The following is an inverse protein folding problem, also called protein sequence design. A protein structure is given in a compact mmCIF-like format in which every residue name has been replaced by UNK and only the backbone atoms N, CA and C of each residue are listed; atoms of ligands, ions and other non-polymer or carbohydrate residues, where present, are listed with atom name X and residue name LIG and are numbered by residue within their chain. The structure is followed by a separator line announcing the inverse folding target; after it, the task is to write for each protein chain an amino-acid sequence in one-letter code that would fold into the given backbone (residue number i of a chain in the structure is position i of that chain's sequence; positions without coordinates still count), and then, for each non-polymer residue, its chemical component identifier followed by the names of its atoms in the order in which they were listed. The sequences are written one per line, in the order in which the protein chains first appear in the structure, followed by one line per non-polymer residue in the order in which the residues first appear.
data_IF_609913090392
#
_entry.id   IF_609913090392
#
_cell.length_a   1.000
_cell.length_b   1.000
_cell.length_c   1.000
_cell.angle_alpha   90.00
_cell.angle_beta   90.00
_cell.angle_gamma   90.00
#
_symmetry.space_group_name_H-M   'P 1'
#
loop_
_entity.id
_entity.type
_entity.pdbx_description
1 polymer ?
#
# COMPACT_ATOMS: atom_id res chain seq x y z
N UNK A 1 -10.30 -28.34 -23.61
CA UNK A 1 -11.35 -27.44 -23.38
C UNK A 1 -11.37 -26.34 -24.26
N UNK A 2 -11.87 -25.55 -25.56
CA UNK A 2 -12.06 -24.72 -26.22
C UNK A 2 -12.67 -23.71 -26.18
N UNK A 3 -11.36 -22.10 -26.12
CA UNK A 3 -12.17 -21.01 -25.58
C UNK A 3 -12.03 -20.74 -26.67
N UNK A 4 -13.45 -20.57 -26.88
CA UNK A 4 -13.77 -19.75 -28.13
C UNK A 4 -13.50 -18.30 -27.50
N UNK A 5 -12.96 -17.42 -28.57
CA UNK A 5 -12.52 -16.15 -28.24
C UNK A 5 -13.17 -15.05 -28.48
N UNK A 6 -14.44 -15.24 -27.15
CA UNK A 6 -14.90 -13.91 -27.05
C UNK A 6 -14.15 -12.74 -26.27
N UNK A 7 -14.15 -11.34 -26.67
CA UNK A 7 -13.87 -10.06 -25.90
C UNK A 7 -14.16 -10.26 -24.28
N UNK A 8 -12.72 -10.32 -23.53
CA UNK A 8 -12.49 -10.24 -22.41
C UNK A 8 -13.27 -9.18 -22.04
N UNK A 9 -14.94 -8.73 -21.20
CA UNK A 9 -15.31 -7.38 -21.00
C UNK A 9 -15.59 -7.55 -19.37
N UNK A 10 -15.53 -6.43 -18.60
CA UNK A 10 -15.46 -6.59 -17.36
C UNK A 10 -16.86 -7.61 -16.87
N UNK A 11 -17.96 -7.34 -17.40
CA UNK A 11 -19.31 -8.21 -17.43
C UNK A 11 -18.99 -9.50 -17.49
N UNK A 12 -18.30 -10.02 -18.41
CA UNK A 12 -17.77 -11.39 -18.87
C UNK A 12 -17.00 -12.24 -17.79
N UNK A 13 -15.70 -10.97 -16.90
CA UNK A 13 -15.49 -11.16 -15.77
C UNK A 13 -16.22 -11.42 -14.51
N UNK A 14 -16.72 -10.94 -14.22
CA UNK A 14 -17.71 -10.40 -13.05
C UNK A 14 -18.79 -11.58 -13.13
N UNK A 15 -19.29 -12.32 -13.71
CA UNK A 15 -20.19 -12.99 -14.57
C UNK A 15 -19.63 -14.74 -14.11
N UNK A 16 -18.08 -14.46 -14.53
CA UNK A 16 -17.34 -16.10 -14.34
C UNK A 16 -17.02 -16.19 -13.15
N UNK A 17 -15.95 -14.95 -12.12
CA UNK A 17 -15.74 -14.89 -10.79
C UNK A 17 -16.89 -15.17 -9.58
N UNK A 18 -18.27 -15.05 -10.32
CA UNK A 18 -19.11 -15.97 -9.42
C UNK A 18 -19.84 -17.06 -9.15
N UNK A 19 -19.39 -17.80 -10.26
CA UNK A 19 -19.02 -19.10 -10.33
C UNK A 19 -18.52 -19.86 -9.25
N UNK A 20 -17.33 -19.15 -8.13
CA UNK A 20 -16.25 -19.83 -7.76
C UNK A 20 -16.40 -19.04 -6.13
N UNK A 21 -17.63 -18.31 -5.95
CA UNK A 21 -17.98 -17.54 -4.66
C UNK A 21 -19.04 -17.69 -4.22
N UNK A 22 -19.33 -17.64 -2.75
CA UNK A 22 -20.82 -17.60 -2.12
C UNK A 22 -21.77 -16.28 -2.39
N UNK A 23 -22.74 -16.61 -2.13
CA UNK A 23 -23.92 -15.90 -2.89
C UNK A 23 -23.61 -14.78 -2.28
N UNK A 24 -23.05 -14.83 -1.06
CA UNK A 24 -22.57 -13.36 0.07
C UNK A 24 -21.70 -11.95 -1.00
N UNK A 25 -20.80 -12.73 -1.61
CA UNK A 25 -19.77 -12.17 -2.42
C UNK A 25 -20.06 -11.78 -3.74
N UNK A 26 -20.95 -12.63 -3.85
CA UNK A 26 -21.66 -12.03 -4.88
C UNK A 26 -22.47 -11.17 -5.65
N UNK A 27 -23.34 -11.33 -4.38
CA UNK A 27 -23.61 -10.05 -4.45
C UNK A 27 -22.58 -8.96 -4.16
N UNK A 28 -21.63 -8.64 -3.46
CA UNK A 28 -21.02 -7.51 -3.37
C UNK A 28 -20.07 -7.19 -4.61
N UNK A 29 -20.13 -8.28 -4.97
CA UNK A 29 -19.25 -8.08 -6.90
C UNK A 29 -20.31 -7.20 -7.36
N UNK A 30 -22.01 -7.49 -7.76
CA UNK A 30 -23.10 -6.65 -8.45
C UNK A 30 -22.80 -5.13 -7.62
N UNK A 31 -22.73 -5.24 -6.26
CA UNK A 31 -22.73 -3.67 -5.60
C UNK A 31 -21.44 -2.79 -6.12
N UNK A 32 -20.18 -3.26 -6.54
CA UNK A 32 -18.97 -3.02 -7.18
C UNK A 32 -18.97 -2.28 -8.77
N UNK A 33 -20.03 -3.44 -9.43
CA UNK A 33 -20.34 -3.65 -10.52
C UNK A 33 -21.24 -2.06 -10.81
N UNK A 34 -22.13 -2.28 -10.35
CA UNK A 34 -23.15 -1.27 -10.42
C UNK A 34 -22.76 0.26 -9.82
N UNK A 35 -22.31 0.15 -8.94
CA UNK A 35 -22.54 1.40 -7.88
C UNK A 35 -21.17 1.59 -7.64
N UNK A 36 -20.03 1.20 -8.27
CA UNK A 36 -19.04 1.45 -7.73
C UNK A 36 -18.10 1.34 -6.44
N UNK A 37 -19.02 0.29 -5.27
CA UNK A 37 -19.46 0.32 -3.36
C UNK A 37 -17.78 -0.40 -3.74
N UNK A 38 -16.90 -0.14 -2.49
CA UNK A 38 -15.83 -0.64 -2.23
C UNK A 38 -16.06 -1.87 -1.64
N UNK A 39 -15.35 -3.27 -1.87
CA UNK A 39 -15.30 -4.17 -1.11
C UNK A 39 -15.29 -4.24 -0.16
N UNK A 40 -15.94 -4.51 1.30
CA UNK A 40 -15.43 -4.43 2.47
C UNK A 40 -15.95 -5.92 3.08
N UNK A 41 -14.60 -6.13 3.38
CA UNK A 41 -14.79 -7.81 3.34
C UNK A 41 -15.66 -8.25 4.91
N UNK A 42 -15.90 -8.96 5.52
CA UNK A 42 -16.54 -9.31 6.26
C UNK A 42 -15.62 -9.20 7.71
N UNK A 43 -16.10 -8.87 8.68
CA UNK A 43 -14.79 -9.03 10.14
C UNK A 43 -13.99 -10.63 10.26
N UNK A 44 -14.76 -11.40 9.82
CA UNK A 44 -14.56 -13.06 9.96
C UNK A 44 -14.49 -13.34 8.66
N UNK A 45 -13.43 -12.67 7.82
CA UNK A 45 -13.04 -13.28 6.67
C UNK A 45 -11.83 -14.09 6.91
N UNK A 46 -10.97 -13.35 7.48
CA UNK A 46 -9.62 -14.20 7.79
C UNK A 46 -9.62 -14.82 8.83
N UNK A 47 -10.89 -15.18 9.80
CA UNK A 47 -11.09 -16.26 10.55
C UNK A 47 -11.15 -15.40 11.74
N UNK A 48 -11.15 -15.98 12.79
CA UNK A 48 -11.47 -15.56 14.85
C UNK A 48 -10.41 -14.85 15.21
N UNK A 49 -8.88 -15.01 14.60
CA UNK A 49 -8.08 -14.70 15.18
C UNK A 49 -7.36 -13.12 14.49
N UNK A 50 -8.16 -12.57 13.41
CA UNK A 50 -8.11 -11.38 12.86
C UNK A 50 -9.14 -10.66 13.59
N UNK A 51 -8.72 -9.35 13.72
CA UNK A 51 -10.08 -8.49 13.88
C UNK A 51 -9.83 -6.98 12.77
N UNK A 52 -10.82 -6.81 11.92
CA UNK A 52 -11.02 -5.68 11.13
C UNK A 52 -10.86 -4.49 11.88
N UNK A 53 -10.07 -3.61 11.55
CA UNK A 53 -10.08 -2.48 11.98
C UNK A 53 -10.08 -1.76 10.44
N UNK A 54 -11.40 -0.11 10.79
CA UNK A 54 -11.16 0.05 9.79
C UNK A 54 -9.90 1.66 9.56
N UNK A 55 -9.47 1.56 8.85
CA UNK A 55 -7.83 2.74 8.63
C UNK A 55 -7.48 3.44 7.39
N UNK A 56 -6.93 4.32 7.38
CA UNK A 56 -6.48 4.76 6.24
C UNK A 56 -5.78 3.85 6.04
N UNK A 57 -6.09 3.50 4.24
CA UNK A 57 -4.69 2.19 3.51
C UNK A 57 -4.58 3.19 2.34
N UNK A 58 -3.36 2.96 1.96
CA UNK A 58 -2.71 3.41 1.18
C UNK A 58 -1.74 4.63 1.70
N UNK A 59 -0.61 5.13 0.88
CA UNK A 59 0.33 6.34 1.04
C UNK A 59 -0.46 7.07 1.41
N UNK A 60 -0.40 7.99 2.89
CA UNK A 60 -0.73 9.36 3.21
C UNK A 60 -0.31 10.59 2.21
N UNK A 61 0.33 10.44 1.82
CA UNK A 61 1.83 11.54 1.08
C UNK A 61 1.83 10.82 0.10
N UNK A 62 2.58 11.53 -1.46
CA UNK A 62 3.79 11.36 -2.42
C UNK A 62 4.80 12.46 -2.23
N UNK A 63 5.98 11.24 -2.08
CA UNK A 63 7.14 11.91 -2.09
C UNK A 63 7.80 12.07 -2.94
N UNK A 64 7.14 12.33 -4.40
CA UNK A 64 7.89 12.71 -5.44
C UNK A 64 8.81 11.82 -5.60
N UNK A 65 9.13 10.57 -5.33
CA UNK A 65 10.06 9.89 -5.89
C UNK A 65 9.69 8.00 -5.30
N UNK A 66 10.27 7.12 -5.87
CA UNK A 66 10.51 5.95 -5.66
C UNK A 66 10.91 5.80 -4.25
N UNK A 67 10.92 5.56 -3.28
CA UNK A 67 11.20 5.27 -2.10
C UNK A 67 11.54 3.90 -1.46
N UNK A 68 10.89 3.36 -2.59
CA UNK A 68 11.37 1.62 -2.02
C UNK A 68 12.95 1.22 -2.92
N UNK A 69 12.56 1.76 -4.12
CA UNK A 69 13.88 1.59 -5.34
C UNK A 69 14.78 2.41 -4.23
N UNK A 70 14.69 3.58 -3.86
CA UNK A 70 15.73 4.48 -3.27
C UNK A 70 16.25 3.57 -2.09
N UNK A 71 15.54 2.80 -1.17
CA UNK A 71 16.28 2.33 -0.14
C UNK A 71 17.29 1.03 -0.31
N UNK A 72 16.05 0.49 -1.43
CA UNK A 72 17.24 -0.52 -2.16
C UNK A 72 18.41 -0.27 -2.24
N UNK A 73 18.49 0.42 -3.23
CA UNK A 73 19.71 1.28 -3.85
C UNK A 73 20.81 2.39 -3.36
N UNK A 74 20.36 2.71 -2.15
CA UNK A 74 21.02 4.04 -1.21
C UNK A 74 21.35 5.19 -1.94
N UNK A 75 20.08 5.24 -3.20
CA UNK A 75 20.31 6.48 -4.21
C UNK A 75 18.79 6.73 -4.40
N UNK A 76 18.82 7.99 -4.37
CA UNK A 76 17.35 8.78 -5.21
C UNK A 76 17.05 8.18 -6.27
N UNK A 77 15.76 7.38 -6.31
CA UNK A 77 15.42 7.27 -7.76
C UNK A 77 13.90 6.99 -7.78
N UNK A 78 13.50 7.18 -9.17
CA UNK A 78 12.20 8.03 -9.56
C UNK A 78 11.59 9.18 -9.31
N UNK A 79 12.54 10.07 -8.99
CA UNK A 79 11.98 11.07 -9.55
C UNK A 79 11.33 12.02 -10.58
N UNK A 80 9.88 12.41 -9.85
CA UNK A 80 9.41 12.97 -10.95
C UNK A 80 9.22 13.78 -11.22
N UNK A 81 9.51 14.72 -12.27
CA UNK A 81 9.18 16.09 -12.59
C UNK A 81 8.49 17.23 -12.13
N UNK A 82 8.59 17.74 -11.96
CA UNK A 82 7.64 19.22 -11.42
C UNK A 82 6.97 18.78 -9.99
N UNK A 83 7.58 17.43 -9.13
CA UNK A 83 6.96 17.06 -7.71
C UNK A 83 7.96 18.03 -7.00
N UNK A 84 7.03 17.91 -5.86
CA UNK A 84 7.50 18.52 -4.49
C UNK A 84 9.28 18.48 -3.92
N UNK A 85 9.37 17.44 -4.42
CA UNK A 85 11.23 16.76 -4.20
C UNK A 85 11.78 17.39 -5.28
N UNK A 86 11.59 17.10 -6.44
CA UNK A 86 12.43 17.91 -7.40
C UNK A 86 12.34 19.39 -7.56
N UNK A 87 11.39 19.97 -6.93
CA UNK A 87 11.42 21.31 -6.66
C UNK A 87 12.47 22.07 -5.45
N UNK A 88 12.43 20.87 -4.69
CA UNK A 88 13.29 21.09 -3.22
C UNK A 88 14.76 20.89 -3.38
N UNK A 89 15.12 19.94 -4.70
CA UNK A 89 16.16 20.13 -5.30
C UNK A 89 16.68 18.55 -5.28
N UNK A 90 15.79 17.27 -5.26
CA UNK A 90 16.66 16.20 -5.44
C UNK A 90 16.55 15.74 -6.85
N UNK A 91 17.23 15.21 -6.93
CA UNK A 91 18.01 14.36 -8.13
C UNK A 91 17.81 12.91 -8.11
N UNK A 92 17.67 12.03 -9.19
CA UNK A 92 18.14 10.77 -9.37
C UNK A 92 19.88 10.86 -9.44
N UNK A 93 20.26 9.44 -9.13
CA UNK A 93 21.38 9.07 -8.33
C UNK A 93 21.79 9.86 -7.66
N UNK A 94 21.77 10.93 -6.61
CA UNK A 94 22.30 11.49 -5.47
C UNK A 94 22.45 9.76 -4.26
N UNK A 95 23.05 10.50 -3.53
CA UNK A 95 23.25 9.46 -2.24
C UNK A 95 22.84 9.67 -1.38
N UNK A 96 21.98 8.76 -0.57
CA UNK A 96 21.37 9.13 0.33
C UNK A 96 22.52 8.42 1.83
N UNK A 97 22.71 9.24 2.71
CA UNK A 97 23.70 9.02 3.84
C UNK A 97 22.88 7.66 4.73
N UNK A 98 23.85 6.66 4.91
CA UNK A 98 23.42 5.46 5.18
C UNK A 98 23.06 5.29 6.77
N UNK A 99 23.84 6.26 7.32
CA UNK A 99 24.22 6.47 8.54
C UNK A 99 23.36 7.29 9.37
N UNK A 100 22.17 8.07 8.66
CA UNK A 100 21.61 9.20 9.03
C UNK A 100 20.17 8.54 8.83
N UNK A 101 19.45 8.31 9.65
CA UNK A 101 17.96 7.99 10.02
C UNK A 101 16.96 8.75 9.21
N UNK A 102 16.51 8.49 8.05
CA UNK A 102 15.45 9.25 7.71
C UNK A 102 14.19 9.32 8.75
N UNK A 103 13.90 10.50 9.12
CA UNK A 103 12.87 11.43 9.76
C UNK A 103 11.62 11.31 9.12
N UNK A 104 11.18 9.94 8.51
CA UNK A 104 9.81 9.82 7.94
C UNK A 104 8.88 9.17 8.83
N UNK A 105 7.82 9.85 9.22
CA UNK A 105 6.50 9.10 9.97
C UNK A 105 5.25 9.28 8.83
N UNK A 106 4.89 7.95 8.39
CA UNK A 106 4.30 7.83 7.32
C UNK A 106 2.92 7.56 7.82
N UNK A 107 2.27 8.04 9.20
CA UNK A 107 1.53 7.94 10.18
C UNK A 107 0.88 9.80 9.84
N UNK A 108 1.71 10.72 10.18
CA UNK A 108 1.31 12.01 10.36
C UNK A 108 1.30 12.93 8.76
N UNK A 109 0.49 13.28 8.68
CA UNK A 109 -0.11 13.78 6.92
C UNK A 109 0.80 15.67 7.55
N UNK A 110 1.53 15.60 6.12
CA UNK A 110 1.78 17.51 6.24
C UNK A 110 3.01 17.83 7.19
N UNK A 111 3.32 16.72 7.37
CA UNK A 111 5.23 16.94 7.86
C UNK A 111 6.22 17.11 7.15
N UNK A 112 7.02 17.59 7.59
CA UNK A 112 7.91 18.26 6.67
C UNK A 112 9.26 17.11 6.15
N UNK A 113 9.54 16.53 5.55
CA UNK A 113 10.56 15.28 5.40
C UNK A 113 11.94 15.90 4.87
N UNK A 114 13.43 15.37 5.69
CA UNK A 114 14.28 15.55 5.52
C UNK A 114 15.23 14.52 4.85
N UNK A 115 15.75 14.61 4.14
CA UNK A 115 16.08 13.66 3.34
C UNK A 115 17.59 13.55 3.29
N UNK A 116 18.62 13.07 3.66
CA UNK A 116 19.81 13.31 3.90
C UNK A 116 20.44 12.62 2.89
N UNK A 117 21.43 13.73 1.97
CA UNK A 117 22.10 13.64 1.12
C UNK A 117 23.62 13.41 1.28
N UNK A 118 24.25 12.93 0.69
CA UNK A 118 25.34 12.70 1.35
C UNK A 118 26.46 12.71 -0.32
N UNK A 119 27.19 13.76 -0.40
CA UNK A 119 28.35 13.55 -1.34
C UNK A 119 29.77 13.38 -0.46
N UNK A 120 30.65 13.58 -1.69
CA UNK A 120 32.11 12.83 -1.18
C UNK A 120 32.71 13.25 0.31
N UNK A 121 32.23 14.70 0.48
CA UNK A 121 32.83 15.69 1.30
C UNK A 121 31.72 16.18 2.42
N UNK A 122 30.59 16.34 2.38
CA UNK A 122 29.22 16.76 2.84
C UNK A 122 28.30 16.00 2.95
N UNK A 123 27.58 15.75 3.77
CA UNK A 123 26.30 15.44 4.22
C UNK A 123 25.43 16.41 4.51
N UNK A 124 24.07 17.03 3.56
CA UNK A 124 23.06 17.84 3.58
C UNK A 124 21.73 17.05 3.59
N UNK A 125 20.77 18.35 4.26
CA UNK A 125 19.52 17.84 4.31
C UNK A 125 18.80 18.47 3.18
N UNK A 126 18.18 17.86 2.60
CA UNK A 126 17.09 18.63 1.39
C UNK A 126 15.51 17.72 2.03
N UNK A 127 14.42 19.38 3.30
CA UNK A 127 13.78 19.26 3.15
C UNK A 127 12.74 19.95 2.62
N UNK A 128 11.31 19.03 2.79
CA UNK A 128 10.02 19.79 2.07
C UNK A 128 8.89 18.88 2.43
N UNK A 129 7.69 19.81 1.86
CA UNK A 129 6.57 19.05 2.28
C UNK A 129 5.89 18.39 1.23
N UNK A 130 5.77 17.17 1.68
CA UNK A 130 5.55 15.76 0.42
C UNK A 130 3.53 16.40 0.25
N UNK A 131 3.63 16.00 -1.27
CA UNK A 131 2.06 16.16 -1.44
C UNK A 131 1.03 15.52 -0.84
N UNK A 132 0.08 15.73 -0.12
CA UNK A 132 -1.31 15.15 0.51
C UNK A 132 -1.38 14.26 -0.83
N UNK A 133 -1.46 12.94 -0.98
CA UNK A 133 -2.20 12.27 -1.90
C UNK A 133 -3.65 12.27 -1.59
N UNK A 134 -4.69 12.12 -2.61
CA UNK A 134 -5.94 11.97 -3.16
C UNK A 134 -6.29 10.66 -2.37
N UNK A 135 -5.40 10.03 -2.81
CA UNK A 135 -5.48 8.00 -2.55
C UNK A 135 -5.52 7.79 -1.45
N UNK A 136 -5.60 8.62 -0.50
CA UNK A 136 -5.51 7.93 1.16
C UNK A 136 -6.78 7.93 1.25
N UNK A 137 -7.23 6.62 0.77
CA UNK A 137 -8.78 5.99 1.37
C UNK A 137 -8.95 5.59 2.36
N UNK A 138 -10.76 5.69 3.28
CA UNK A 138 -11.17 4.51 4.16
C UNK A 138 -10.96 3.25 3.69
N UNK A 139 -10.32 2.43 4.47
CA UNK A 139 -10.41 0.89 4.66
C UNK A 139 -10.16 0.13 5.60
N UNK A 140 -10.03 -0.51 5.43
CA UNK A 140 -9.59 -1.81 6.57
C UNK A 140 -8.28 -2.46 6.33
N UNK A 141 -8.31 -2.51 7.73
CA UNK A 141 -6.49 -3.66 8.15
C UNK A 141 -7.13 -4.82 8.97
N UNK A 142 -6.50 -6.01 8.65
CA UNK A 142 -6.80 -6.94 9.62
C UNK A 142 -5.37 -6.99 10.48
N UNK A 143 -5.32 -7.27 11.71
CA UNK A 143 -4.51 -7.39 12.47
C UNK A 143 -5.06 -8.49 13.35
N UNK A 144 -3.68 -9.27 13.57
CA UNK A 144 -3.67 -10.64 14.82
C UNK A 144 -4.04 -10.14 16.19
N UNK A 145 -5.33 -10.48 16.65
CA UNK A 145 -5.80 -10.59 17.57
C UNK A 145 -4.46 -10.49 18.89
N UNK A 146 -3.51 -11.18 18.91
CA UNK A 146 -2.27 -11.21 19.39
C UNK A 146 -1.10 -11.27 19.17
N UNK A 147 -0.72 -10.24 20.21
CA UNK A 147 0.64 -9.51 19.31
C UNK A 147 2.21 -11.03 19.71
N UNK A 148 1.62 -12.11 20.41
CA UNK A 148 2.70 -13.30 19.85
C UNK A 148 1.94 -14.50 19.25
N UNK A 149 2.36 -14.77 18.66
CA UNK A 149 1.91 -16.22 17.60
C UNK A 149 2.07 -17.29 18.15
N UNK A 150 3.11 -17.34 18.68
CA UNK A 150 3.79 -18.57 19.58
C UNK A 150 2.65 -19.08 20.93
N UNK A 151 1.78 -17.92 21.23
CA UNK A 151 0.70 -18.86 22.00
C UNK A 151 -0.72 -18.97 21.82
N UNK A 152 -0.91 -19.65 20.43
CA UNK A 152 -1.70 -19.66 19.84
C UNK A 152 -1.44 -20.95 18.40
N UNK A 153 -2.00 -22.27 19.45
CA UNK A 153 -1.54 -23.37 17.95
C UNK A 153 -2.73 -23.56 17.52
N UNK A 154 -4.29 -23.56 17.70
CA UNK A 154 -5.13 -23.48 16.92
C UNK A 154 -5.01 -22.60 15.85
N UNK A 155 -4.40 -20.94 15.95
CA UNK A 155 -4.96 -19.73 15.01
C UNK A 155 -3.54 -20.51 13.91
N UNK A 156 -2.47 -20.80 14.30
CA UNK A 156 -1.25 -21.38 13.48
C UNK A 156 -1.42 -22.38 12.39
N UNK A 157 -2.49 -23.70 13.11
CA UNK A 157 -2.89 -24.85 12.33
C UNK A 157 -3.94 -24.40 11.07
N UNK A 158 -4.67 -22.98 11.04
CA UNK A 158 -5.70 -23.40 10.12
C UNK A 158 -5.18 -22.45 9.20
N UNK A 159 -3.67 -21.31 9.06
CA UNK A 159 -3.02 -21.07 8.19
C UNK A 159 -2.48 -22.12 7.45
N UNK A 160 -1.98 -22.93 7.89
CA UNK A 160 -0.99 -24.12 7.49
C UNK A 160 -1.73 -24.61 6.51
N UNK A 161 -3.42 -25.24 6.76
CA UNK A 161 -4.17 -26.23 5.61
C UNK A 161 -4.78 -25.09 4.85
N UNK A 162 -4.96 -23.81 4.64
CA UNK A 162 -5.67 -23.37 3.41
C UNK A 162 -4.26 -22.88 2.25
#
# INVERSE_FOLDING_TARGET
VRISGGAVTRDSIAQHAKRYVDHDVAQDIDAFMENGNDFAPHGDELGQCFVKNAAQVGEKFDLGFDMAASRQSNRIVGIVDGSAAHVAGLRNGQWICPEIPFPLNPSVPKQEVGIPICDRHSAQFISYFPVDLATARDGYLFEPKFENWQSMPHCTEHLRNR
#
